data_IF_638096489378
#
_entry.id   IF_638096489378
#
_cell.length_a   1.000
_cell.length_b   1.000
_cell.length_c   1.000
_cell.angle_alpha   90.00
_cell.angle_beta   90.00
_cell.angle_gamma   90.00
#
_symmetry.space_group_name_H-M   'P 1'
#
loop_
_entity.id
_entity.type
_entity.pdbx_description
1 polymer ?
#
# COMPACT_ATOMS: atom_id res chain seq x y z
N UNK A 1 2.82 21.46 -6.94
CA UNK A 1 2.51 20.05 -5.69
C UNK A 1 2.82 18.70 -6.25
N UNK A 2 3.23 17.99 -5.81
CA UNK A 2 3.61 16.57 -6.25
C UNK A 2 2.33 16.22 -5.55
N UNK A 3 1.60 14.76 -6.54
CA UNK A 3 0.35 14.24 -5.96
C UNK A 3 0.37 12.72 -6.22
N UNK A 4 0.17 11.85 -4.77
CA UNK A 4 0.31 10.25 -6.02
C UNK A 4 -1.25 10.05 -5.64
N UNK A 5 -1.90 9.48 -6.05
CA UNK A 5 -3.20 9.05 -6.00
C UNK A 5 -3.28 7.44 -5.52
N UNK A 6 -3.95 7.79 -3.93
CA UNK A 6 -4.45 6.60 -3.39
C UNK A 6 -5.39 5.41 -3.93
N UNK A 7 -5.23 4.35 -4.56
CA UNK A 7 -6.39 3.51 -5.35
C UNK A 7 -6.94 2.62 -3.89
N UNK A 8 -6.80 2.63 -2.53
CA UNK A 8 -7.78 1.71 -1.25
C UNK A 8 -8.59 1.52 -1.95
N UNK A 9 -9.93 2.79 -2.10
CA UNK A 9 -11.20 2.64 -1.64
C UNK A 9 -11.36 2.36 -2.98
N UNK A 10 -11.09 2.60 -4.12
CA UNK A 10 -11.41 1.90 -5.19
C UNK A 10 -11.41 0.11 -5.33
N UNK A 11 -10.34 -0.31 -4.77
CA UNK A 11 -10.27 -1.81 -4.52
C UNK A 11 -11.15 -2.05 -3.48
N UNK A 12 -11.67 -1.02 -2.44
CA UNK A 12 -12.35 -1.52 -1.44
C UNK A 12 -14.33 -1.71 -1.53
N UNK A 13 -14.78 -0.48 -2.77
CA UNK A 13 -15.78 -1.22 -3.42
C UNK A 13 -15.90 -1.96 -4.22
N UNK A 14 -14.80 -2.41 -5.20
CA UNK A 14 -14.44 -3.41 -5.58
C UNK A 14 -14.91 -4.79 -4.86
N UNK A 15 -13.98 -5.27 -4.05
CA UNK A 15 -14.64 -6.18 -3.20
C UNK A 15 -15.79 -6.16 -2.79
N UNK A 16 -16.07 -5.56 -2.16
CA UNK A 16 -17.35 -4.77 -1.12
C UNK A 16 -18.25 -5.54 -2.69
N UNK A 17 -18.27 -4.94 -3.16
CA UNK A 17 -19.57 -5.87 -4.49
C UNK A 17 -19.16 -7.36 -5.30
N UNK A 18 -18.27 -8.00 -4.27
CA UNK A 18 -17.43 -9.09 -5.15
C UNK A 18 -17.65 -9.21 -6.46
N UNK A 19 -17.44 -8.27 -7.25
CA UNK A 19 -16.97 -8.51 -8.33
C UNK A 19 -16.01 -7.81 -8.83
N UNK A 20 -15.56 -7.58 -10.30
CA UNK A 20 -14.18 -7.02 -11.08
C UNK A 20 -14.53 -5.33 -11.42
N UNK A 21 -15.83 -4.59 -11.07
CA UNK A 21 -16.30 -3.23 -10.99
C UNK A 21 -16.36 -2.78 -9.51
N UNK A 22 -15.46 -1.49 -9.24
CA UNK A 22 -14.98 -0.65 -10.54
C UNK A 22 -14.20 -1.70 -10.56
N UNK A 23 -13.04 -1.30 -11.86
CA UNK A 23 -12.51 -1.58 -12.23
C UNK A 23 -10.81 -1.36 -11.98
N UNK A 24 -10.24 -1.55 -11.64
CA UNK A 24 -9.11 -0.64 -10.58
C UNK A 24 -7.95 -0.19 -11.81
N UNK A 25 -7.51 -1.76 -12.93
CA UNK A 25 -7.18 -0.92 -14.00
C UNK A 25 -7.10 0.24 -14.59
N UNK A 26 -8.62 0.48 -14.96
CA UNK A 26 -9.23 1.77 -15.26
C UNK A 26 -8.86 2.80 -14.78
N UNK A 27 -9.41 2.65 -13.38
CA UNK A 27 -8.73 4.16 -12.78
C UNK A 27 -8.07 4.39 -12.42
N UNK A 28 -6.82 3.61 -12.37
CA UNK A 28 -5.25 3.58 -12.44
C UNK A 28 -4.54 4.03 -13.69
N UNK A 29 -4.73 3.40 -14.47
CA UNK A 29 -4.73 4.38 -16.18
C UNK A 29 -5.38 5.48 -16.15
N UNK A 30 -6.67 5.99 -16.29
CA UNK A 30 -7.07 7.33 -15.87
C UNK A 30 -5.87 8.26 -15.03
N UNK A 31 -5.62 7.63 -13.62
CA UNK A 31 -5.12 9.07 -13.13
C UNK A 31 -3.50 9.08 -13.70
N UNK A 32 -2.84 7.66 -14.18
CA UNK A 32 -1.29 7.76 -14.12
C UNK A 32 -1.34 8.89 -15.89
N UNK A 33 -2.86 9.42 -16.75
CA UNK A 33 -2.62 10.10 -17.75
C UNK A 33 -2.40 11.23 -17.36
N UNK A 34 -2.76 11.57 -16.29
CA UNK A 34 -2.44 13.00 -15.25
C UNK A 34 -1.37 13.49 -15.34
N UNK A 35 -1.06 14.66 -14.70
CA UNK A 35 0.04 14.91 -14.29
C UNK A 35 0.16 14.86 -12.56
N UNK A 36 0.48 13.49 -12.26
CA UNK A 36 0.63 13.23 -11.17
C UNK A 36 2.19 12.65 -11.14
N UNK A 37 2.53 12.66 -9.39
CA UNK A 37 3.79 11.68 -8.79
C UNK A 37 3.32 10.21 -9.41
N UNK A 38 2.48 9.90 -8.83
CA UNK A 38 2.52 7.76 -8.59
C UNK A 38 1.33 7.92 -8.46
N UNK A 39 1.43 6.68 -7.98
CA UNK A 39 0.40 5.98 -6.98
C UNK A 39 0.74 5.03 -6.06
N UNK A 40 -0.30 5.31 -4.72
CA UNK A 40 -0.14 4.59 -3.86
C UNK A 40 -0.98 3.50 -3.06
N UNK A 41 -0.92 2.20 -2.74
CA UNK A 41 -1.58 1.49 -2.11
C UNK A 41 -1.03 0.89 -1.11
N UNK A 42 -2.04 0.44 -0.39
CA UNK A 42 -1.60 -0.03 1.21
C UNK A 42 -2.62 -1.43 1.58
N UNK A 43 -1.71 -2.56 0.95
CA UNK A 43 -1.72 -4.08 0.87
C UNK A 43 -2.16 -4.08 2.37
N UNK A 44 -3.61 -5.16 3.14
CA UNK A 44 -3.56 -4.80 4.84
C UNK A 44 -3.60 -6.73 4.90
N UNK A 45 -3.43 -7.13 5.48
CA UNK A 45 -3.03 -8.45 6.00
C UNK A 45 -4.82 -9.20 5.54
N UNK A 46 -5.83 -8.45 5.98
CA UNK A 46 -7.17 -9.11 5.71
C UNK A 46 -7.70 -8.81 4.08
N UNK A 47 -6.55 -8.33 3.48
CA UNK A 47 -7.34 -8.27 2.07
C UNK A 47 -8.44 -7.39 1.92
N UNK A 48 -8.36 -6.64 2.69
CA UNK A 48 -10.18 -5.75 2.77
C UNK A 48 -10.32 -4.77 1.52
N UNK A 49 -8.95 -4.67 0.98
CA UNK A 49 -8.78 -3.67 -0.32
C UNK A 49 -7.88 -4.27 -1.29
N UNK A 50 -6.58 -3.44 -1.19
CA UNK A 50 -5.66 -4.08 -2.33
C UNK A 50 -5.40 -5.45 -1.82
N UNK A 51 -5.08 -6.27 -3.52
CA UNK A 51 -4.74 -7.40 -2.81
C UNK A 51 -3.60 -7.52 -3.95
N UNK A 52 -2.28 -9.03 -3.49
CA UNK A 52 -1.30 -8.93 -4.37
C UNK A 52 -1.39 -9.31 -5.62
N UNK A 53 -2.18 -9.45 -6.31
CA UNK A 53 -2.92 -9.10 -7.46
C UNK A 53 -2.82 -7.89 -8.15
N UNK A 54 -3.12 -6.91 -7.29
CA UNK A 54 -3.46 -5.39 -7.43
C UNK A 54 -2.13 -4.85 -7.51
N UNK A 55 -1.04 -5.63 -6.30
CA UNK A 55 0.05 -5.06 -6.36
C UNK A 55 0.92 -4.94 -7.30
N UNK A 56 1.07 -6.39 -8.48
CA UNK A 56 1.12 -7.00 -9.70
C UNK A 56 1.03 -5.71 -10.52
N UNK A 57 -0.57 -5.87 -10.43
CA UNK A 57 -0.95 -4.53 -11.74
C UNK A 57 -0.25 -3.24 -11.58
N UNK A 58 -0.43 -2.69 -10.74
CA UNK A 58 0.01 -1.30 -10.04
C UNK A 58 1.71 -1.40 -10.17
N UNK A 59 2.47 -1.93 -9.98
CA UNK A 59 3.97 -1.58 -10.49
C UNK A 59 3.83 -1.99 -11.86
N UNK A 60 3.21 -2.93 -12.91
CA UNK A 60 3.12 -3.13 -14.06
C UNK A 60 3.16 -1.42 -14.55
N UNK A 61 1.75 -0.70 -14.25
CA UNK A 61 1.18 0.17 -14.45
C UNK A 61 2.43 1.51 -14.43
N UNK A 62 2.87 1.26 -13.28
CA UNK A 62 3.71 2.70 -12.93
C UNK A 62 4.89 2.35 -13.81
N UNK A 63 5.30 1.46 -13.76
CA UNK A 63 6.64 1.34 -14.99
C UNK A 63 6.38 1.68 -16.42
N UNK A 64 4.93 0.91 -16.89
CA UNK A 64 4.95 1.49 -18.28
C UNK A 64 4.64 3.24 -18.23
N UNK A 65 4.13 3.51 -17.39
CA UNK A 65 4.18 4.76 -17.64
C UNK A 65 5.03 6.21 -16.97
N UNK A 66 6.32 5.33 -16.42
CA UNK A 66 7.07 6.33 -15.61
C UNK A 66 7.31 6.76 -14.20
N UNK A 67 6.19 6.13 -13.27
CA UNK A 67 5.59 7.42 -12.78
C UNK A 67 5.87 6.29 -11.42
N UNK A 68 5.79 7.39 -9.79
CA UNK A 68 6.20 6.14 -8.50
C UNK A 68 5.34 5.31 -8.36
N UNK A 69 5.85 4.44 -7.69
CA UNK A 69 4.75 3.63 -6.89
C UNK A 69 5.50 3.69 -5.25
N UNK A 70 4.23 3.63 -4.67
CA UNK A 70 4.59 3.87 -3.20
C UNK A 70 3.59 2.75 -2.63
N UNK A 71 3.98 1.93 -1.92
CA UNK A 71 3.11 0.89 -0.84
C UNK A 71 3.14 1.43 0.58
N UNK A 72 1.78 1.26 1.24
CA UNK A 72 2.14 1.39 2.73
C UNK A 72 1.98 0.34 3.46
N UNK A 73 2.47 0.00 4.72
CA UNK A 73 1.94 -0.53 5.41
C UNK A 73 2.76 -0.43 7.04
N UNK A 74 2.73 -1.58 7.78
CA UNK A 74 3.35 -2.20 9.26
C UNK A 74 4.18 -3.00 9.07
N UNK A 75 5.38 -2.36 9.07
CA UNK A 75 6.70 -3.31 9.03
C UNK A 75 6.30 -4.48 10.56
N UNK A 76 5.92 -4.05 11.70
CA UNK A 76 5.65 -5.15 12.29
C UNK A 76 4.47 -6.01 12.19
N UNK A 77 3.95 -5.83 10.58
CA UNK A 77 2.54 -6.76 10.66
C UNK A 77 3.75 -8.32 10.40
N UNK A 78 2.90 -9.09 10.97
CA UNK A 78 3.75 -10.86 10.54
C UNK A 78 2.90 -11.31 9.41
N UNK A 79 3.55 -11.87 8.53
CA UNK A 79 3.30 -12.99 7.58
C UNK A 79 2.09 -13.35 7.86
N UNK A 80 0.83 -14.08 7.01
CA UNK A 80 -0.16 -14.90 7.54
C UNK A 80 -0.66 -15.72 6.13
N UNK A 81 -1.53 -16.44 5.98
CA UNK A 81 -1.79 -16.90 4.92
C UNK A 81 -2.20 -16.38 3.77
N UNK A 82 -2.76 -15.18 3.45
CA UNK A 82 -2.82 -14.53 2.30
C UNK A 82 -2.18 -13.29 2.28
N UNK A 83 -1.11 -13.09 3.32
CA UNK A 83 -0.37 -11.85 3.46
C UNK A 83 1.07 -12.05 3.85
N UNK A 84 1.79 -11.73 2.96
CA UNK A 84 3.02 -11.96 2.90
C UNK A 84 4.39 -11.59 3.75
N UNK A 85 3.72 -10.07 4.60
CA UNK A 85 4.19 -9.38 5.24
C UNK A 85 5.00 -8.26 4.58
N UNK A 86 4.51 -7.00 4.91
CA UNK A 86 5.21 -5.58 4.47
C UNK A 86 6.13 -5.48 4.01
N UNK A 87 7.39 -6.15 4.83
CA UNK A 87 8.74 -6.41 4.13
C UNK A 87 9.23 -7.31 2.98
N UNK A 88 8.41 -7.85 3.30
CA UNK A 88 8.86 -9.23 1.80
C UNK A 88 7.59 -8.67 0.69
N UNK A 89 6.52 -7.75 0.51
CA UNK A 89 6.46 -7.09 -0.15
C UNK A 89 7.24 -5.92 -0.72
N UNK A 90 7.85 -5.31 -0.04
CA UNK A 90 8.84 -4.24 -0.39
C UNK A 90 9.96 -4.79 -1.21
N UNK A 91 10.68 -5.64 -0.19
CA UNK A 91 11.59 -6.78 -1.16
C UNK A 91 11.45 -7.26 -2.86
N UNK A 92 9.91 -7.77 -3.09
CA UNK A 92 9.56 -8.17 -3.98
C UNK A 92 9.28 -7.21 -4.91
N UNK A 93 8.21 -5.82 -4.91
CA UNK A 93 7.71 -5.49 -5.66
C UNK A 93 8.89 -4.01 -6.25
N UNK A 94 9.84 -3.79 -4.98
CA UNK A 94 10.88 -2.72 -5.25
C UNK A 94 10.02 -1.19 -5.23
N UNK A 95 9.11 -0.95 -4.88
CA UNK A 95 8.52 0.37 -5.03
C UNK A 95 9.54 1.12 -4.96
N UNK A 96 9.19 2.53 -5.99
CA UNK A 96 9.93 3.61 -5.90
C UNK A 96 10.06 4.10 -3.65
N UNK A 97 8.75 4.04 -3.24
CA UNK A 97 8.36 4.76 -1.93
C UNK A 97 8.34 3.77 -0.67
N UNK A 98 7.88 3.91 -0.02
CA UNK A 98 7.81 2.80 1.20
C UNK A 98 7.70 3.70 2.59
N UNK A 99 6.07 3.69 2.54
CA UNK A 99 5.66 4.50 3.92
C UNK A 99 4.81 3.59 4.75
N UNK A 100 5.54 3.64 6.12
CA UNK A 100 5.58 3.00 7.33
C UNK A 100 5.11 3.29 7.94
N UNK A 101 3.26 3.00 8.04
CA UNK A 101 2.14 3.14 9.21
C UNK A 101 1.94 2.29 10.49
N UNK A 102 1.64 2.71 11.63
CA UNK A 102 1.38 1.93 12.38
C UNK A 102 -0.13 1.00 12.33
N UNK A 103 -0.81 1.10 11.61
CA UNK A 103 -2.12 1.08 11.56
C UNK A 103 -2.17 -0.80 11.88
N UNK A 104 -2.95 -1.10 12.74
CA UNK A 104 -3.23 -2.50 13.23
C UNK A 104 -4.37 -2.70 12.42
N UNK A 105 -4.27 -3.72 12.36
CA UNK A 105 -5.37 -5.22 11.45
C UNK A 105 -7.12 -4.64 11.81
N UNK A 106 -7.24 -5.02 13.28
CA UNK A 106 -8.48 -4.48 13.57
C UNK A 106 -8.87 -2.83 13.24
N UNK A 107 -7.63 -1.82 12.63
CA UNK A 107 -8.35 -0.73 12.55
C UNK A 107 -9.49 -0.88 11.55
N UNK A 108 -10.31 0.35 10.95
CA UNK A 108 -10.95 0.71 9.56
C UNK A 108 -10.14 1.54 8.90
N UNK A 109 -9.41 2.01 9.54
CA UNK A 109 -9.05 3.75 8.26
C UNK A 109 -7.44 4.20 9.61
N UNK A 110 -6.48 4.41 8.88
CA UNK A 110 -5.11 5.42 9.70
C UNK A 110 -5.59 6.48 10.56
N UNK A 111 -5.96 6.28 11.61
CA UNK A 111 -6.25 7.16 12.55
C UNK A 111 -5.14 7.81 13.28
N UNK A 112 -4.27 7.51 13.47
CA UNK A 112 -2.54 8.26 14.09
C UNK A 112 -1.29 7.46 13.49
N UNK A 113 -0.45 8.24 14.22
CA UNK A 113 0.93 8.18 13.22
C UNK A 113 1.67 7.51 14.47
N UNK A 114 2.96 7.31 14.29
CA UNK A 114 3.99 6.50 15.45
C UNK A 114 4.03 7.22 16.78
N UNK A 115 4.22 5.82 17.66
CA UNK A 115 4.64 7.27 18.70
C UNK A 115 6.12 6.88 18.76
N UNK A 116 6.43 7.75 18.88
CA UNK A 116 8.09 7.86 18.81
C UNK A 116 8.94 7.71 20.19
N UNK A 117 8.35 8.24 21.15
CA UNK A 117 8.65 7.73 22.38
C UNK A 117 8.56 6.97 22.64
N UNK A 118 7.29 5.86 22.25
CA UNK A 118 7.52 4.53 23.10
C UNK A 118 8.42 3.57 22.22
N UNK A 119 8.86 3.98 20.67
CA UNK A 119 9.87 2.89 19.89
C UNK A 119 10.97 3.43 20.39
N UNK A 120 11.51 4.64 21.18
CA UNK A 120 12.77 4.95 21.52
C UNK A 120 12.83 3.70 22.65
N UNK A 121 11.91 3.80 23.22
CA UNK A 121 12.39 2.82 24.66
C UNK A 121 12.16 1.07 24.22
N UNK A 122 11.85 0.94 23.10
CA UNK A 122 11.22 -0.99 23.04
C UNK A 122 12.29 -1.50 21.73
N UNK A 123 12.86 -0.46 20.82
CA UNK A 123 13.80 -0.48 19.87
C UNK A 123 15.03 -0.93 20.29
N UNK A 124 15.93 -1.73 19.87
CA UNK A 124 17.01 -2.78 19.84
C UNK A 124 17.73 -1.45 19.73
N UNK A 125 19.00 -1.55 19.72
CA UNK A 125 19.97 -0.10 19.96
C UNK A 125 19.54 0.80 18.07
N UNK A 126 19.69 1.56 17.95
CA UNK A 126 19.36 1.74 16.60
C UNK A 126 20.89 2.01 15.69
N UNK A 127 21.82 1.82 16.69
CA UNK A 127 23.17 2.06 15.69
C UNK A 127 23.68 0.55 15.22
N UNK A 128 22.71 -0.05 15.45
CA UNK A 128 22.97 -1.57 15.47
C UNK A 128 22.54 -1.89 14.03
#
# INVERSE_FOLDING_TARGET
MKLSINLNKIALIRNSRGSISPNLEYFARTALEENILGLTAHPRPDNRHIRYEDLELIKKLTDEYQKEFNIEGNPLEQPSLKYRGYLALIEEFKPTQATLVPDDTNQLTSDHGWDISCLLYTSPSPRD
#
